data_IF_737459988267
#
_entry.id   IF_737459988267
#
_cell.length_a   1.000
_cell.length_b   1.000
_cell.length_c   1.000
_cell.angle_alpha   90.00
_cell.angle_beta   90.00
_cell.angle_gamma   90.00
#
_symmetry.space_group_name_H-M   'P 1'
#
loop_
_entity.id
_entity.type
_entity.pdbx_description
1 polymer ?
#
# COMPACT_ATOMS: atom_id res chain seq x y z
N UNK A 1 11.25 -24.40 -10.30
CA UNK A 1 11.20 -22.85 -10.22
C UNK A 1 10.10 -22.48 -10.01
N UNK A 2 8.90 -22.69 -8.51
CA UNK A 2 7.81 -21.95 -8.17
C UNK A 2 8.07 -21.14 -7.52
N UNK A 3 8.68 -20.63 -6.86
CA UNK A 3 8.91 -19.38 -5.62
C UNK A 3 8.70 -18.34 -6.43
N UNK A 4 9.63 -18.12 -8.08
CA UNK A 4 9.73 -16.88 -8.12
C UNK A 4 8.10 -16.47 -9.10
N UNK A 5 7.82 -17.42 -9.70
CA UNK A 5 5.88 -17.18 -10.16
C UNK A 5 5.55 -17.02 -9.60
N UNK A 6 5.07 -17.21 -8.13
CA UNK A 6 4.24 -17.42 -7.17
C UNK A 6 4.30 -15.53 -6.47
N UNK A 7 5.91 -15.29 -6.63
CA UNK A 7 6.04 -13.63 -5.87
C UNK A 7 5.22 -12.51 -7.13
N UNK A 8 5.82 -13.21 -8.29
CA UNK A 8 5.87 -12.38 -9.09
C UNK A 8 3.66 -12.31 -9.63
N UNK A 9 3.27 -13.29 -9.73
CA UNK A 9 2.02 -13.25 -9.49
C UNK A 9 1.26 -12.80 -8.27
N UNK A 10 1.55 -12.61 -7.13
CA UNK A 10 1.26 -12.38 -5.96
C UNK A 10 1.32 -10.25 -6.03
N UNK A 11 2.67 -10.46 -6.38
CA UNK A 11 3.02 -9.11 -6.65
C UNK A 11 2.07 -7.93 -7.37
N UNK A 12 1.41 -8.67 -9.06
CA UNK A 12 0.64 -8.33 -9.49
C UNK A 12 -1.32 -7.93 -8.84
N UNK A 13 -1.22 -9.68 -8.19
CA UNK A 13 -2.65 -9.64 -7.87
C UNK A 13 -2.66 -8.04 -7.10
N UNK A 14 -1.72 -7.68 -5.77
CA UNK A 14 -1.44 -6.62 -4.67
C UNK A 14 -1.89 -4.98 -5.49
N UNK A 15 -0.86 -5.23 -6.93
CA UNK A 15 -0.62 -3.89 -7.61
C UNK A 15 -2.30 -3.96 -8.01
N UNK A 16 -2.68 -4.77 -8.92
CA UNK A 16 -3.71 -4.46 -9.26
C UNK A 16 -5.43 -4.27 -8.07
N UNK A 17 -5.55 -4.42 -7.21
CA UNK A 17 -6.24 -3.99 -5.88
C UNK A 17 -5.52 -2.68 -5.64
N UNK A 18 -4.61 -2.41 -5.14
CA UNK A 18 -4.09 -1.15 -5.22
C UNK A 18 -4.45 0.00 -5.91
N UNK A 19 -4.30 -0.56 -7.35
CA UNK A 19 -4.68 0.60 -8.23
C UNK A 19 -6.77 0.68 -8.13
N UNK A 20 -7.24 -0.79 -8.11
CA UNK A 20 -8.81 -0.54 -8.19
C UNK A 20 -9.34 0.06 -6.88
N UNK A 21 -8.41 0.66 -5.82
CA UNK A 21 -8.62 1.19 -4.61
C UNK A 21 -8.37 2.40 -4.88
N UNK A 22 -7.29 2.61 -5.32
CA UNK A 22 -7.05 4.12 -6.04
C UNK A 22 -8.22 5.32 -6.65
N UNK A 23 -8.77 4.31 -8.02
CA UNK A 23 -10.09 4.89 -8.38
C UNK A 23 -11.20 5.40 -7.91
N UNK A 24 -11.29 4.20 -7.00
CA UNK A 24 -12.38 4.66 -6.28
C UNK A 24 -12.13 6.05 -4.94
N UNK A 25 -10.66 6.04 -4.63
CA UNK A 25 -10.48 7.08 -3.86
C UNK A 25 -10.16 8.42 -4.31
N UNK A 26 -9.84 8.33 -5.92
CA UNK A 26 -9.48 9.40 -6.95
C UNK A 26 -7.99 10.00 -6.83
N UNK A 27 -7.44 8.61 -6.37
CA UNK A 27 -5.50 8.84 -6.25
C UNK A 27 -5.14 8.99 -7.63
N UNK A 28 -4.37 10.00 -8.05
CA UNK A 28 -3.08 10.23 -8.79
C UNK A 28 -1.75 9.98 -8.55
N UNK A 29 -1.54 8.60 -8.72
CA UNK A 29 -0.50 7.90 -8.29
C UNK A 29 1.10 8.69 -8.94
N UNK A 30 0.77 9.46 -9.71
CA UNK A 30 1.89 10.47 -10.03
C UNK A 30 2.31 11.65 -9.39
N UNK A 31 0.79 12.01 -8.81
CA UNK A 31 1.02 13.08 -7.72
C UNK A 31 1.54 12.99 -6.09
N UNK A 32 3.11 13.40 -6.19
CA UNK A 32 3.90 12.97 -5.01
C UNK A 32 3.63 13.20 -3.76
N UNK A 33 2.68 14.62 -3.75
CA UNK A 33 2.42 15.53 -2.56
C UNK A 33 0.75 14.26 -2.21
N UNK A 34 -0.12 14.31 -2.87
CA UNK A 34 -1.14 13.35 -2.80
C UNK A 34 -0.79 12.19 -2.28
N UNK A 35 -0.21 11.18 -2.85
CA UNK A 35 0.85 9.90 -2.92
C UNK A 35 1.26 9.79 -1.20
N UNK A 36 2.33 10.90 -1.14
CA UNK A 36 2.95 11.31 0.37
C UNK A 36 1.86 11.88 2.14
N UNK A 37 0.79 12.21 1.40
CA UNK A 37 -0.09 12.28 2.64
C UNK A 37 -0.86 11.31 2.76
N UNK A 38 -0.96 10.30 1.33
CA UNK A 38 -1.91 9.07 1.61
C UNK A 38 -0.67 8.16 2.61
N UNK A 39 0.46 7.84 2.48
CA UNK A 39 1.61 7.43 3.34
C UNK A 39 1.72 7.69 4.48
N UNK A 40 1.74 9.39 4.57
CA UNK A 40 1.61 9.75 6.46
C UNK A 40 0.23 9.16 6.75
N UNK A 41 -0.96 9.10 6.40
CA UNK A 41 -2.44 8.89 6.87
C UNK A 41 -1.88 6.97 7.24
N UNK A 42 -1.63 6.15 6.19
CA UNK A 42 -1.55 4.67 6.13
C UNK A 42 -0.72 4.26 7.77
N UNK A 43 0.24 5.25 7.83
CA UNK A 43 1.32 5.64 9.33
C UNK A 43 0.73 5.67 10.54
N UNK A 44 0.16 6.75 10.49
CA UNK A 44 -0.58 7.48 11.30
C UNK A 44 -2.18 7.32 11.96
N UNK A 45 -2.83 7.01 11.30
CA UNK A 45 -4.32 6.67 11.19
C UNK A 45 -5.11 5.88 11.02
N UNK A 46 -4.30 4.51 10.60
CA UNK A 46 -4.73 3.34 9.90
C UNK A 46 -5.58 2.52 11.66
N UNK A 47 -5.20 2.68 12.81
CA UNK A 47 -5.88 2.00 13.96
C UNK A 47 -7.16 2.47 14.13
N UNK A 48 -6.96 3.92 14.06
CA UNK A 48 -8.62 4.91 14.20
C UNK A 48 -9.52 4.60 13.07
N UNK A 49 -9.30 4.68 11.95
CA UNK A 49 -10.12 4.27 10.43
C UNK A 49 -10.32 3.17 10.40
N UNK A 50 -9.53 1.80 10.66
CA UNK A 50 -10.23 0.43 11.21
C UNK A 50 -11.25 0.52 12.34
N UNK A 51 -11.23 1.05 13.56
CA UNK A 51 -12.29 1.32 14.07
C UNK A 51 -13.25 2.18 13.67
N UNK A 52 -13.41 3.08 13.24
CA UNK A 52 -14.09 3.79 12.18
C UNK A 52 -14.96 3.10 11.40
N UNK A 53 -14.22 2.49 10.28
CA UNK A 53 -14.57 1.31 9.17
C UNK A 53 -15.96 0.32 9.91
N UNK A 54 -15.36 0.03 11.26
CA UNK A 54 -16.09 -1.57 11.83
C UNK A 54 -17.48 -0.75 12.74
N UNK A 55 -17.48 0.53 12.72
CA UNK A 55 -18.45 0.96 13.80
C UNK A 55 -19.91 0.91 12.94
N UNK A 56 -20.56 0.60 12.00
CA UNK A 56 -21.61 -0.20 11.58
C UNK A 56 -22.17 0.78 10.23
N UNK A 57 -21.97 2.50 10.29
CA UNK A 57 -22.42 2.97 9.08
C UNK A 57 -21.47 2.84 8.10
N UNK A 58 -21.95 2.30 6.81
CA UNK A 58 -21.34 2.39 5.97
C UNK A 58 -20.87 3.30 4.54
N UNK A 59 -19.57 3.50 5.24
CA UNK A 59 -19.04 4.49 4.61
C UNK A 59 -17.65 3.92 3.38
N UNK A 60 -17.97 3.94 2.09
CA UNK A 60 -17.52 3.25 0.91
C UNK A 60 -15.64 3.60 0.85
N UNK A 61 -15.47 4.56 0.94
CA UNK A 61 -14.27 5.44 1.24
C UNK A 61 -13.40 4.95 1.94
N UNK A 62 -13.95 5.29 3.14
CA UNK A 62 -13.44 4.45 4.55
C UNK A 62 -12.62 3.10 4.21
N UNK A 63 -13.76 2.55 3.57
CA UNK A 63 -13.26 0.92 3.44
C UNK A 63 -12.39 1.04 2.47
N UNK A 64 -12.82 1.59 1.38
CA UNK A 64 -11.38 1.88 0.50
C UNK A 64 -10.30 2.00 0.91
N UNK A 65 -9.81 2.83 1.60
CA UNK A 65 -8.84 3.55 2.46
C UNK A 65 -8.36 2.46 3.77
N UNK A 66 -8.75 1.62 4.37
CA UNK A 66 -8.34 0.84 5.33
C UNK A 66 -8.24 -0.68 4.71
N UNK A 67 -8.82 -0.93 3.44
CA UNK A 67 -8.21 -2.15 2.16
C UNK A 67 -7.13 -1.49 1.85
N UNK A 68 -6.89 -0.27 1.13
CA UNK A 68 -5.73 0.14 0.47
C UNK A 68 -4.11 -0.11 1.65
N UNK A 69 -4.68 0.48 2.69
CA UNK A 69 -3.48 -0.13 3.43
C UNK A 69 -2.92 -0.89 4.17
N UNK A 70 -3.98 -1.95 4.40
CA UNK A 70 -3.59 -3.29 4.45
C UNK A 70 -2.76 -3.83 3.10
N UNK A 71 -3.29 -3.90 2.36
CA UNK A 71 -2.64 -3.67 0.57
C UNK A 71 -1.26 -3.05 0.86
N UNK A 72 -1.23 -2.05 1.14
CA UNK A 72 -0.02 -1.89 1.66
C UNK A 72 1.00 -2.09 2.46
N UNK A 73 0.84 -2.82 3.61
CA UNK A 73 1.42 -4.27 4.45
C UNK A 73 2.08 -5.19 3.47
N UNK A 74 0.12 -5.71 3.12
CA UNK A 74 1.03 -6.94 2.19
C UNK A 74 2.13 -6.57 0.68
N UNK A 75 2.01 -5.64 0.55
CA UNK A 75 3.14 -5.26 -0.98
C UNK A 75 4.48 -5.26 0.17
N UNK A 76 4.78 -4.70 1.26
CA UNK A 76 6.42 -4.62 2.17
C UNK A 76 6.56 -5.54 2.41
N UNK A 77 5.62 -6.41 2.68
CA UNK A 77 6.00 -7.49 3.10
C UNK A 77 6.59 -8.81 1.66
N UNK A 78 5.61 -8.61 0.68
CA UNK A 78 5.72 -9.37 -0.29
C UNK A 78 7.08 -9.21 -0.83
N UNK A 79 7.33 -7.65 -0.93
CA UNK A 79 8.78 -7.35 -1.36
C UNK A 79 10.09 -7.82 -0.04
N UNK A 80 9.49 -7.59 1.30
CA UNK A 80 10.57 -7.76 2.20
C UNK A 80 11.04 -9.77 1.91
N UNK A 81 9.89 -10.55 1.85
CA UNK A 81 9.88 -11.98 1.45
C UNK A 81 10.98 -12.25 0.50
N UNK A 82 10.43 -11.63 -0.83
CA UNK A 82 11.09 -11.56 -1.88
C UNK A 82 12.46 -11.63 -1.86
N UNK A 83 12.71 -10.59 -1.42
CA UNK A 83 14.32 -10.05 -1.30
C UNK A 83 14.87 -10.70 -0.57
N UNK A 84 14.59 -11.12 0.40
CA UNK A 84 15.01 -12.23 1.34
C UNK A 84 15.70 -13.52 0.76
N UNK A 85 15.08 -13.80 -0.25
CA UNK A 85 15.18 -15.67 -1.44
C UNK A 85 15.90 -14.92 -2.41
N UNK A 86 16.72 -13.59 -2.44
CA UNK A 86 17.52 -12.78 -3.89
C UNK A 86 16.04 -12.82 -4.79
N UNK A 87 15.34 -12.41 -4.89
CA UNK A 87 14.07 -12.14 -6.21
C UNK A 87 13.92 -10.70 -5.71
N UNK A 88 13.80 -9.85 -6.72
CA UNK A 88 13.26 -8.27 -6.39
C UNK A 88 11.88 -8.57 -6.45
N UNK A 89 10.48 -8.61 -5.84
CA UNK A 89 9.23 -8.42 -6.55
C UNK A 89 8.86 -7.04 -6.82
N UNK A 90 8.60 -6.15 -7.84
CA UNK A 90 8.19 -5.37 -7.90
C UNK A 90 6.90 -5.16 -8.60
N UNK A 91 6.11 -3.72 -8.24
CA UNK A 91 4.67 -3.65 -9.16
C UNK A 91 5.12 -2.46 -10.15
N UNK A 92 3.79 -2.25 -10.37
CA UNK A 92 3.76 -1.04 -11.69
C UNK A 92 4.28 0.25 -11.05
N UNK A 93 3.53 1.20 -11.67
CA UNK A 93 3.62 2.75 -11.02
C UNK A 93 3.06 3.06 -9.98
N UNK A 94 2.10 2.43 -9.39
CA UNK A 94 1.09 2.70 -8.03
C UNK A 94 1.90 2.01 -7.22
N UNK A 95 2.48 0.66 -7.34
CA UNK A 95 3.48 0.22 -6.46
C UNK A 95 4.52 0.59 -6.14
N UNK A 96 5.21 1.58 -7.01
CA UNK A 96 6.11 1.81 -7.11
C UNK A 96 6.09 3.75 -6.32
N UNK A 97 5.40 4.49 -6.50
CA UNK A 97 4.74 5.61 -5.88
C UNK A 97 4.93 5.51 -4.36
N UNK A 98 3.64 4.44 -4.06
CA UNK A 98 3.14 4.53 -2.96
C UNK A 98 4.43 3.87 -2.07
N UNK A 99 5.33 2.59 -2.29
CA UNK A 99 6.14 1.74 -1.51
C UNK A 99 7.76 3.45 -1.57
N UNK A 100 7.50 4.33 -2.23
CA UNK A 100 8.45 5.29 -2.37
C UNK A 100 8.06 6.16 -1.18
N UNK A 101 6.64 6.29 -1.20
CA UNK A 101 6.01 7.28 -0.45
C UNK A 101 5.99 6.58 1.30
N UNK A 102 5.67 5.65 1.47
CA UNK A 102 5.84 4.58 2.34
C UNK A 102 7.04 4.55 3.12
N UNK A 103 8.36 4.80 2.73
CA UNK A 103 9.71 4.40 2.78
C UNK A 103 9.97 5.91 3.30
N UNK A 104 9.93 6.93 2.12
CA UNK A 104 10.24 8.59 2.99
C UNK A 104 9.73 8.83 4.39
N UNK A 105 8.35 8.40 4.58
CA UNK A 105 7.52 8.89 5.72
C UNK A 105 7.69 7.82 6.86
N UNK A 106 8.51 6.38 6.50
CA UNK A 106 9.16 6.02 7.72
C UNK A 106 10.33 6.44 8.20
N UNK A 107 11.17 6.86 6.91
CA UNK A 107 12.36 7.23 7.74
C UNK A 107 11.90 8.88 8.49
N UNK A 108 11.66 9.58 8.09
CA UNK A 108 11.04 10.57 8.59
C UNK A 108 10.47 10.80 9.64
N UNK A 109 9.97 9.33 10.75
CA UNK A 109 9.91 9.18 11.66
C UNK A 109 10.66 9.10 12.64
N UNK A 110 11.57 7.94 11.78
CA UNK A 110 12.96 7.37 12.57
C UNK A 110 13.78 8.83 12.96
N UNK A 111 13.78 9.74 12.31
CA UNK A 111 14.97 10.95 12.30
C UNK A 111 14.07 12.22 13.69
N UNK A 112 12.64 12.17 14.57
CA UNK A 112 11.82 12.56 15.09
C UNK A 112 12.44 11.88 16.64
#
# INVERSE_FOLDING_TARGET
>A
MAGYEHYDEIAKQIEHEIVVKGIVLGIDWTNEAQVGALAHEALDQLADDVKRAASGHVDYKLRAKVDLYGLAAMMLRTMEESAGIGIESHGGVAWKAFARALWKEAELRKSR
#
